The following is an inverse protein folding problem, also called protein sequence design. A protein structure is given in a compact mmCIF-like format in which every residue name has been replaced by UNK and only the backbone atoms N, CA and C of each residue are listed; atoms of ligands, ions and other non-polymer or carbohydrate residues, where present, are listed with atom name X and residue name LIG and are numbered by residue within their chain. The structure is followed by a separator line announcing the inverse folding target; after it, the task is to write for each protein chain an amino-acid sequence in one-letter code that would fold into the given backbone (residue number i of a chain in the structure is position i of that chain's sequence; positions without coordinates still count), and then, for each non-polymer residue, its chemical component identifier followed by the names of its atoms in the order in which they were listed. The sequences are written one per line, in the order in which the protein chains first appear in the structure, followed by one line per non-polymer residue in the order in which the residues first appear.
data_IF_101857555805
#
_entry.id   IF_101857555805
#
_cell.length_a   1.000
_cell.length_b   1.000
_cell.length_c   1.000
_cell.angle_alpha   90.00
_cell.angle_beta   90.00
_cell.angle_gamma   90.00
#
_symmetry.space_group_name_H-M   'P 1'
#
loop_
_entity.id
_entity.type
_entity.pdbx_description
1 polymer ?
#
# COMPACT_ATOMS: atom_id res chain seq x y z
N UNK A 1 -12.53 28.80 2.16
CA UNK A 1 -11.79 28.85 0.82
C UNK A 1 -11.51 27.52 0.68
N UNK A 2 -12.37 26.51 -0.06
CA UNK A 2 -12.77 25.06 -0.49
C UNK A 2 -11.71 24.45 -1.26
N UNK A 3 -10.36 23.91 -0.79
CA UNK A 3 -9.58 23.17 -1.96
C UNK A 3 -10.42 22.76 -2.96
N UNK A 4 -10.35 22.85 -4.55
CA UNK A 4 -11.29 21.79 -5.13
C UNK A 4 -9.96 20.53 -5.12
N UNK A 5 -10.50 19.19 -4.60
CA UNK A 5 -9.93 18.15 -5.19
C UNK A 5 -9.22 17.89 -6.41
N UNK A 6 -8.14 18.41 -6.59
CA UNK A 6 -7.61 17.99 -7.86
C UNK A 6 -6.56 17.07 -8.35
N UNK A 7 -6.94 15.77 -7.69
CA UNK A 7 -6.79 14.24 -7.65
C UNK A 7 -7.31 13.31 -8.62
N UNK A 8 -7.16 12.50 -9.37
CA UNK A 8 -7.70 11.65 -10.06
C UNK A 8 -7.70 10.35 -10.07
N UNK A 9 -8.33 9.23 -10.13
CA UNK A 9 -8.46 8.06 -9.93
C UNK A 9 -8.18 7.65 -11.31
N UNK A 10 -7.72 6.30 -11.76
CA UNK A 10 -7.43 5.69 -12.83
C UNK A 10 -7.25 4.45 -12.33
N UNK A 11 -8.12 3.96 -12.61
CA UNK A 11 -8.20 2.24 -12.58
C UNK A 11 -8.32 1.50 -13.77
N UNK A 12 -7.11 0.36 -13.73
CA UNK A 12 -6.97 -0.76 -14.77
C UNK A 12 -7.28 -1.75 -14.18
N UNK A 13 -8.25 -2.92 -14.88
CA UNK A 13 -8.32 -3.78 -15.35
C UNK A 13 -8.18 -4.39 -16.54
N UNK A 14 -7.50 -5.74 -15.86
CA UNK A 14 -6.75 -6.65 -16.90
C UNK A 14 -6.02 -6.22 -18.59
N UNK A 15 -5.61 -5.04 -18.50
CA UNK A 15 -4.78 -4.58 -19.62
C UNK A 15 -6.06 -3.40 -20.04
N UNK A 16 -7.02 -2.82 -19.64
CA UNK A 16 -7.96 -2.17 -20.38
C UNK A 16 -8.27 -0.56 -19.35
N UNK A 17 -7.56 0.44 -19.88
CA UNK A 17 -7.85 1.60 -19.40
C UNK A 17 -8.95 2.31 -18.83
N UNK A 18 -9.82 1.98 -18.09
CA UNK A 18 -10.66 3.22 -17.69
C UNK A 18 -10.84 4.34 -17.42
N UNK A 19 -10.78 5.79 -17.70
CA UNK A 19 -10.86 6.97 -17.60
C UNK A 19 -12.15 7.48 -16.69
N UNK A 20 -11.79 6.89 -15.58
CA UNK A 20 -12.96 6.95 -14.51
C UNK A 20 -13.05 8.83 -14.39
N UNK A 21 -13.93 9.68 -14.98
CA UNK A 21 -14.36 10.67 -14.78
C UNK A 21 -14.90 10.46 -13.14
N UNK A 22 -14.08 11.69 -12.15
CA UNK A 22 -14.71 11.85 -11.32
C UNK A 22 -16.12 11.35 -10.68
N UNK A 23 -15.94 10.18 -9.53
CA UNK A 23 -16.78 9.76 -8.67
C UNK A 23 -16.92 10.86 -7.26
N UNK A 24 -16.94 11.48 -6.99
CA UNK A 24 -17.44 12.07 -5.97
C UNK A 24 -18.70 12.24 -6.31
N UNK A 25 -19.60 11.30 -6.29
CA UNK A 25 -20.96 11.79 -6.13
C UNK A 25 -21.22 12.45 -4.55
N UNK A 26 -22.28 13.05 -5.02
CA UNK A 26 -22.90 14.60 -4.33
C UNK A 26 -23.08 13.61 -2.43
N UNK A 27 -22.91 14.32 -1.27
CA UNK A 27 -23.13 14.14 -0.15
C UNK A 27 -24.59 14.09 0.24
N UNK A 28 -24.73 12.55 0.92
CA UNK A 28 -26.39 12.42 1.24
C UNK A 28 -27.07 11.19 0.84
N UNK A 29 -26.71 10.26 0.11
CA UNK A 29 -27.14 9.09 0.07
C UNK A 29 -26.46 7.59 0.22
N UNK A 30 -26.37 7.45 1.20
CA UNK A 30 -25.45 6.25 1.65
C UNK A 30 -26.35 6.08 2.88
N UNK A 31 -27.18 5.07 3.34
CA UNK A 31 -27.09 4.26 4.32
C UNK A 31 -26.12 3.92 5.52
N UNK A 32 -25.82 4.08 6.42
CA UNK A 32 -24.79 3.60 7.40
C UNK A 32 -24.16 2.28 7.78
N UNK A 33 -24.65 1.33 6.32
CA UNK A 33 -24.64 -0.21 6.28
C UNK A 33 -24.46 -0.96 5.14
N UNK A 34 -23.76 -0.23 4.70
CA UNK A 34 -23.23 -0.94 3.79
C UNK A 34 -21.80 -1.59 3.74
N UNK A 35 -22.09 -3.16 3.79
CA UNK A 35 -21.21 -4.34 3.88
C UNK A 35 -20.78 -4.01 2.29
N UNK A 36 -19.02 -3.79 2.34
CA UNK A 36 -17.96 -3.53 1.07
C UNK A 36 -18.77 -5.17 0.00
N UNK A 37 -19.13 -4.97 -1.24
CA UNK A 37 -19.12 -5.68 -2.01
C UNK A 37 -17.94 -7.05 -2.05
N UNK A 38 -18.33 -8.37 -2.48
CA UNK A 38 -18.11 -9.33 -1.81
C UNK A 38 -16.72 -9.65 -2.72
N UNK A 39 -16.77 -8.74 -3.68
CA UNK A 39 -15.29 -8.74 -4.58
C UNK A 39 -14.38 -7.85 -4.66
N UNK A 40 -14.39 -7.16 -3.43
CA UNK A 40 -13.52 -6.00 -3.09
C UNK A 40 -12.47 -6.20 -2.03
N UNK A 41 -11.52 -6.11 -2.39
CA UNK A 41 -10.31 -6.45 -1.26
C UNK A 41 -9.72 -5.45 -0.28
N UNK A 42 -10.18 -4.05 -1.11
CA UNK A 42 -9.27 -2.76 -0.15
C UNK A 42 -11.20 -1.57 -0.08
N UNK A 43 -11.47 -1.38 0.29
CA UNK A 43 -12.95 -0.78 0.47
C UNK A 43 -13.14 0.72 1.07
N UNK A 44 -13.29 2.06 0.80
CA UNK A 44 -13.22 2.83 1.38
C UNK A 44 -14.63 3.63 1.41
N UNK A 45 -15.30 3.97 2.59
CA UNK A 45 -16.77 4.57 2.49
C UNK A 45 -16.79 5.94 3.28
N UNK A 46 -16.93 6.91 2.76
CA UNK A 46 -17.36 8.11 3.40
C UNK A 46 -15.73 8.58 4.22
N UNK A 47 -14.63 8.02 3.40
CA UNK A 47 -13.70 8.33 4.30
C UNK A 47 -13.51 9.57 4.53
N UNK A 48 -13.16 9.87 5.18
CA UNK A 48 -12.45 11.75 5.59
C UNK A 48 -11.08 11.46 6.41
N UNK A 49 -10.03 12.19 5.58
CA UNK A 49 -9.14 12.19 6.16
C UNK A 49 -8.07 13.28 6.48
N UNK A 50 -7.21 13.55 6.99
CA UNK A 50 -6.90 15.19 7.27
C UNK A 50 -5.54 14.99 9.12
N UNK A 51 -5.53 15.69 9.42
CA UNK A 51 -4.18 16.19 10.15
C UNK A 51 -4.66 16.78 11.70
N UNK A 52 -4.69 16.47 12.82
CA UNK A 52 -5.20 17.23 13.98
C UNK A 52 -6.83 17.47 14.08
N UNK A 53 -7.38 16.30 13.35
CA UNK A 53 -8.96 16.67 13.09
C UNK A 53 -9.31 17.38 11.81
N UNK A 54 -8.62 18.17 11.69
CA UNK A 54 -8.51 19.07 10.50
C UNK A 54 -8.88 17.94 9.21
N UNK A 55 -10.55 17.98 8.41
CA UNK A 55 -10.20 17.27 7.30
C UNK A 55 -9.67 17.99 6.08
N UNK A 56 -8.60 17.56 5.42
CA UNK A 56 -8.09 17.67 4.77
C UNK A 56 -8.85 17.15 2.90
N UNK A 57 -9.34 16.19 3.04
CA UNK A 57 -10.06 15.61 1.73
C UNK A 57 -11.57 14.89 2.57
N UNK A 58 -12.52 15.07 1.98
CA UNK A 58 -13.70 14.43 2.36
C UNK A 58 -14.29 13.46 1.62
N UNK A 59 -15.24 12.36 2.04
CA UNK A 59 -16.17 12.35 1.58
C UNK A 59 -15.49 11.14 -0.06
N UNK A 60 -14.32 10.39 0.51
CA UNK A 60 -13.52 9.28 -0.28
C UNK A 60 -14.48 8.31 -0.59
N UNK A 61 -14.77 7.66 -1.74
CA UNK A 61 -15.63 6.39 -1.93
C UNK A 61 -15.12 5.78 -2.81
N UNK A 62 -13.86 4.90 -2.77
CA UNK A 62 -13.18 3.68 -3.79
C UNK A 62 -13.70 2.43 -3.21
N UNK A 63 -13.51 1.65 -4.05
CA UNK A 63 -13.27 -0.29 -3.79
C UNK A 63 -11.81 -0.95 -4.97
N UNK A 64 -11.12 -1.29 -4.52
CA UNK A 64 -9.99 -2.02 -5.39
C UNK A 64 -10.67 -3.99 -4.88
N UNK A 65 -10.25 -4.41 -6.08
CA UNK A 65 -10.74 -5.61 -6.51
C UNK A 65 -9.36 -6.44 -6.89
N UNK A 66 -9.46 -8.04 -6.82
CA UNK A 66 -8.20 -8.76 -7.08
C UNK A 66 -7.65 -8.31 -8.36
N UNK A 67 -6.65 -8.07 -8.61
CA UNK A 67 -5.84 -7.83 -10.12
C UNK A 67 -6.02 -6.50 -10.38
N UNK A 68 -6.74 -5.78 -9.75
CA UNK A 68 -7.27 -4.29 -10.06
C UNK A 68 -6.04 -3.37 -9.50
N UNK A 69 -5.48 -2.51 -10.17
CA UNK A 69 -4.96 -1.55 -10.37
C UNK A 69 -5.48 0.35 -9.76
N UNK A 70 -5.30 0.47 -8.60
CA UNK A 70 -6.13 2.05 -8.50
C UNK A 70 -4.84 2.86 -8.11
N UNK A 71 -4.75 3.91 -9.42
CA UNK A 71 -3.71 4.90 -9.47
C UNK A 71 -4.33 6.28 -8.64
N UNK A 72 -3.16 7.17 -7.45
CA UNK A 72 -4.26 8.42 -7.25
C UNK A 72 -3.06 9.58 -8.07
N UNK A 73 -3.60 9.87 -8.63
CA UNK A 73 -2.91 11.24 -9.38
C UNK A 73 -3.43 12.50 -9.26
N UNK A 74 -2.35 13.46 -8.69
CA UNK A 74 -2.64 14.75 -8.49
C UNK A 74 -1.36 15.67 -8.42
N UNK A 75 -1.53 16.99 -8.26
CA UNK A 75 0.00 18.09 -7.81
C UNK A 75 0.16 17.35 -6.47
N UNK A 76 1.65 17.58 -6.11
CA UNK A 76 2.21 17.65 -4.70
C UNK A 76 1.17 18.31 -3.55
N UNK A 77 1.26 17.91 -2.51
CA UNK A 77 0.46 18.18 -1.76
C UNK A 77 -1.34 17.92 -1.80
N UNK A 78 -1.91 17.12 -2.72
CA UNK A 78 -3.11 17.38 -3.24
C UNK A 78 -3.64 16.24 -2.21
N UNK A 79 -3.09 15.25 -1.13
CA UNK A 79 -3.42 14.96 0.04
C UNK A 79 -3.58 13.22 -0.17
N UNK A 80 -2.47 12.89 -1.66
CA UNK A 80 -2.56 11.49 -1.74
C UNK A 80 -1.75 10.48 -0.63
N UNK A 81 -0.57 10.58 -0.15
CA UNK A 81 0.18 10.05 0.69
C UNK A 81 -0.75 10.35 2.46
N UNK A 82 -1.75 11.34 2.31
CA UNK A 82 -2.31 11.34 3.50
C UNK A 82 -3.26 10.39 3.21
N UNK A 83 -4.11 10.25 2.35
CA UNK A 83 -5.16 8.82 1.83
C UNK A 83 -4.28 7.88 2.16
N UNK A 84 -2.89 7.72 1.96
CA UNK A 84 -2.53 6.32 2.03
C UNK A 84 -2.15 5.80 3.21
N UNK A 85 -1.29 7.08 3.93
CA UNK A 85 -1.02 6.74 5.23
C UNK A 85 -2.40 6.85 6.31
N UNK A 86 -3.76 7.01 5.96
CA UNK A 86 -4.83 6.32 6.22
C UNK A 86 -5.54 5.26 6.55
N UNK A 87 -5.14 4.67 5.29
CA UNK A 87 -5.39 3.59 4.83
C UNK A 87 -4.70 2.18 6.05
N UNK A 88 -3.23 2.95 5.77
CA UNK A 88 -2.40 2.02 6.42
C UNK A 88 -2.32 2.31 7.78
N UNK A 89 -3.48 3.03 8.57
CA UNK A 89 -3.44 3.43 10.32
C UNK A 89 -2.63 4.48 10.74
N UNK A 90 -1.34 4.77 9.67
CA UNK A 90 -0.48 5.68 10.38
C UNK A 90 -1.03 6.93 10.22
N UNK A 91 -1.82 6.73 10.04
CA UNK A 91 -2.89 8.72 10.23
C UNK A 91 -4.26 8.03 10.78
N UNK A 92 -4.54 8.39 12.11
CA UNK A 92 -6.21 8.36 12.32
C UNK A 92 -7.33 8.92 11.14
N UNK A 93 -8.13 7.95 11.15
CA UNK A 93 -9.60 8.43 10.17
C UNK A 93 -10.04 9.45 11.34
N UNK A 94 -10.65 10.72 10.19
CA UNK A 94 -11.24 11.73 11.36
C UNK A 94 -12.79 11.22 10.94
N UNK A 95 -13.24 10.66 9.89
CA UNK A 95 -14.44 10.08 9.51
C UNK A 95 -14.60 9.24 8.20
N UNK A 96 -15.75 8.35 8.05
CA UNK A 96 -15.94 7.27 6.90
C UNK A 96 -15.51 5.83 7.71
N UNK A 97 -14.87 4.95 6.97
CA UNK A 97 -14.29 3.57 7.02
C UNK A 97 -13.68 3.33 5.77
N UNK A 98 -12.83 2.23 6.51
CA UNK A 98 -11.82 1.72 5.52
C UNK A 98 -12.33 -0.08 5.96
N UNK A 99 -12.45 -0.80 5.20
CA UNK A 99 -12.34 -1.94 5.14
C UNK A 99 -11.39 -3.35 4.49
N UNK A 100 -10.50 -3.96 4.82
CA UNK A 100 -9.93 -4.87 4.18
C UNK A 100 -10.64 -6.49 3.97
N UNK A 101 -11.03 -6.55 2.74
CA UNK A 101 -12.92 -7.24 2.34
C UNK A 101 -13.74 -7.12 3.44
N UNK A 102 -14.39 -8.19 4.15
CA UNK A 102 -15.69 -7.39 4.90
C UNK A 102 -15.26 -6.79 6.14
N UNK A 103 -14.01 -6.85 6.61
CA UNK A 103 -13.70 -6.87 7.96
C UNK A 103 -13.20 -5.22 8.04
N UNK A 104 -13.85 -4.58 8.97
CA UNK A 104 -13.26 -2.94 8.88
C UNK A 104 -12.03 -2.89 9.79
N UNK A 105 -11.20 -2.10 9.27
CA UNK A 105 -9.49 -2.02 9.79
C UNK A 105 -9.80 -1.21 11.07
N UNK A 106 -10.90 -0.64 11.30
CA UNK A 106 -10.65 -0.28 13.24
C UNK A 106 -10.58 -1.38 14.18
N UNK A 107 -11.11 -2.53 13.36
CA UNK A 107 -11.08 -3.76 14.27
C UNK A 107 -10.08 -5.07 14.59
N UNK A 108 -9.60 -5.00 13.42
CA UNK A 108 -8.11 -5.66 12.53
C UNK A 108 -7.14 -4.68 13.42
N UNK A 109 -6.40 -6.05 14.45
CA UNK A 109 -4.88 -5.38 14.79
C UNK A 109 -4.25 -5.22 14.22
N UNK A 110 -3.11 -4.34 13.78
CA UNK A 110 -1.60 -4.12 13.03
C UNK A 110 -0.91 -5.31 12.63
N UNK A 111 -1.40 -6.12 13.23
CA UNK A 111 -0.49 -8.25 12.73
C UNK A 111 -1.52 -8.44 11.66
N UNK A 112 -2.90 -8.53 12.04
CA UNK A 112 -4.25 -8.63 10.93
C UNK A 112 -3.85 -7.91 9.81
N UNK A 113 -3.57 -6.48 10.02
CA UNK A 113 -3.58 -5.80 8.82
C UNK A 113 -2.24 -6.00 7.77
N UNK A 114 -1.09 -5.91 8.74
CA UNK A 114 -0.12 -6.69 8.17
C UNK A 114 0.03 -8.34 7.41
N UNK A 115 -0.91 -8.33 7.51
CA UNK A 115 -1.32 -9.97 6.60
C UNK A 115 -1.83 -9.65 5.78
N UNK A 116 -2.72 -8.75 5.32
CA UNK A 116 -3.38 -8.20 4.15
C UNK A 116 -3.17 -7.44 2.93
N UNK A 117 -1.94 -6.40 3.89
CA UNK A 117 -1.93 -5.11 3.18
C UNK A 117 -0.03 -4.86 3.78
N UNK A 118 0.69 -4.45 2.29
CA UNK A 118 1.86 -4.10 2.50
C UNK A 118 1.72 -2.86 1.67
N UNK A 119 2.83 -1.89 2.47
CA UNK A 119 3.38 -0.80 1.75
C UNK A 119 4.52 0.19 1.44
N UNK A 120 5.23 0.33 0.30
CA UNK A 120 6.62 0.76 0.55
C UNK A 120 6.20 2.39 0.40
N UNK A 121 6.76 2.87 1.39
CA UNK A 121 6.89 4.63 1.21
C UNK A 121 8.42 5.10 0.99
N UNK A 122 8.31 6.20 0.39
CA UNK A 122 9.70 6.88 0.20
C UNK A 122 9.98 7.04 1.26
N UNK A 123 9.85 6.65 2.62
CA UNK A 123 10.84 7.50 3.68
C UNK A 123 12.30 6.59 3.70
N UNK A 124 13.08 6.96 3.84
CA UNK A 124 14.43 6.46 4.07
C UNK A 124 14.12 5.52 5.24
N UNK A 125 14.44 4.34 5.35
CA UNK A 125 14.42 3.40 6.32
C UNK A 125 16.33 3.40 6.84
N UNK A 126 16.41 3.92 8.26
CA UNK A 126 17.85 3.71 8.55
C UNK A 126 17.91 2.23 9.16
N UNK A 127 18.65 1.57 8.66
CA UNK A 127 18.92 0.26 9.52
C UNK A 127 20.40 0.36 9.63
N UNK A 128 20.89 -0.08 10.78
CA UNK A 128 22.36 -0.47 10.91
C UNK A 128 22.92 -1.96 11.36
N UNK A 129 23.96 -2.24 10.12
CA UNK A 129 24.39 -3.47 10.13
C UNK A 129 23.28 -4.71 9.12
N UNK A 130 22.29 -3.92 8.60
CA UNK A 130 21.42 -5.26 7.42
C UNK A 130 22.06 -5.11 6.61
N UNK A 131 22.27 -6.12 5.79
CA UNK A 131 22.22 -6.49 4.28
C UNK A 131 21.05 -6.54 3.69
N UNK A 132 21.24 -6.05 2.44
CA UNK A 132 19.66 -6.15 1.24
C UNK A 132 18.65 -7.39 1.81
N UNK A 133 19.32 -8.40 1.70
CA UNK A 133 18.60 -9.57 1.77
C UNK A 133 17.84 -9.38 2.80
N UNK A 134 18.25 -8.87 4.39
CA UNK A 134 17.98 -9.13 5.84
C UNK A 134 16.67 -8.04 5.71
N UNK A 135 16.74 -6.85 5.22
CA UNK A 135 16.05 -6.24 5.02
C UNK A 135 14.71 -6.45 4.37
N UNK A 136 14.81 -7.12 3.12
CA UNK A 136 13.77 -8.18 2.55
C UNK A 136 12.85 -9.42 3.58
N UNK A 137 14.06 -9.86 4.23
CA UNK A 137 13.30 -10.84 5.06
C UNK A 137 12.48 -10.27 6.57
N UNK A 138 12.30 -9.02 6.31
CA UNK A 138 11.46 -8.26 7.54
C UNK A 138 10.57 -8.20 7.01
N UNK A 139 10.09 -8.21 5.58
CA UNK A 139 8.59 -8.54 5.25
C UNK A 139 7.77 -9.58 5.43
N UNK A 140 9.04 -10.60 6.07
CA UNK A 140 8.44 -12.52 6.37
C UNK A 140 7.73 -12.01 8.11
N UNK A 141 7.89 -10.82 8.53
CA UNK A 141 7.72 -10.70 10.76
C UNK A 141 6.20 -10.93 10.82
N UNK A 142 5.54 -10.68 10.03
CA UNK A 142 3.65 -11.17 10.23
C UNK A 142 3.56 -12.19 10.39
N UNK A 143 4.11 -13.38 9.83
CA UNK A 143 4.17 -14.71 9.74
C UNK A 143 4.60 -15.39 10.87
N UNK A 144 5.76 -14.65 11.49
CA UNK A 144 6.65 -15.30 12.21
C UNK A 144 6.23 -14.96 13.72
N UNK A 145 6.28 -16.45 14.93
CA UNK A 145 6.12 -16.59 15.76
C UNK A 145 6.96 -15.33 16.77
N UNK A 146 6.73 -15.48 18.29
CA UNK A 146 7.38 -14.58 19.14
C UNK A 146 8.89 -14.53 19.15
N UNK A 147 9.54 -15.46 18.60
CA UNK A 147 10.97 -15.38 18.37
C UNK A 147 11.28 -14.32 17.58
N UNK A 148 10.50 -14.03 16.40
CA UNK A 148 10.84 -13.87 14.70
C UNK A 148 11.88 -14.77 14.34
N UNK A 149 11.77 -15.89 14.10
CA UNK A 149 12.39 -16.71 13.82
C UNK A 149 11.80 -17.16 12.24
N UNK A 150 12.59 -17.12 11.25
CA UNK A 150 11.89 -17.05 9.63
C UNK A 150 12.24 -18.85 9.14
N UNK A 151 11.21 -19.51 9.01
CA UNK A 151 10.94 -20.33 8.58
C UNK A 151 12.36 -20.71 6.86
N UNK A 152 12.58 -22.01 6.62
CA UNK A 152 12.81 -22.31 5.28
C UNK A 152 12.13 -22.03 4.29
N UNK A 153 10.51 -21.67 4.46
CA UNK A 153 9.69 -21.08 3.53
C UNK A 153 9.39 -19.74 3.23
N UNK A 154 9.66 -19.41 4.26
CA UNK A 154 9.85 -17.62 4.21
C UNK A 154 11.04 -16.86 3.70
N UNK A 155 12.59 -18.08 3.33
CA UNK A 155 13.77 -17.64 3.02
C UNK A 155 13.19 -17.80 1.25
N UNK A 156 12.69 -18.77 1.47
CA UNK A 156 12.34 -18.75 -0.11
C UNK A 156 11.21 -17.75 -0.91
N UNK A 157 10.72 -17.69 -0.15
CA UNK A 157 9.74 -16.16 -0.51
C UNK A 157 10.54 -14.93 -0.43
N UNK A 158 11.40 -15.16 0.40
CA UNK A 158 12.85 -13.79 0.77
C UNK A 158 13.30 -13.85 -0.67
N UNK A 159 13.89 -14.71 -1.50
CA UNK A 159 14.91 -14.87 -2.56
C UNK A 159 14.14 -14.91 -3.78
N UNK A 160 12.67 -15.31 -3.68
CA UNK A 160 11.92 -15.21 -5.19
C UNK A 160 11.51 -13.74 -5.41
N UNK A 161 11.34 -12.63 -3.86
CA UNK A 161 11.10 -11.54 -4.10
C UNK A 161 12.05 -10.82 -4.43
N UNK A 162 13.64 -11.17 -3.87
CA UNK A 162 14.32 -10.53 -4.63
C UNK A 162 15.06 -10.54 -6.39
N UNK A 163 14.78 -11.53 -6.18
CA UNK A 163 14.86 -12.53 -8.34
C UNK A 163 13.87 -11.61 -8.75
N UNK A 164 12.45 -11.63 -8.42
CA UNK A 164 11.28 -10.90 -9.24
C UNK A 164 11.73 -9.24 -9.37
N UNK A 165 12.79 -8.96 -8.37
CA UNK A 165 12.65 -7.26 -8.28
C UNK A 165 14.49 -6.98 -9.55
N UNK A 166 14.97 -8.65 -9.38
CA UNK A 166 16.61 -8.26 -10.33
C UNK A 166 17.21 -7.21 -9.44
N UNK A 167 17.14 -8.08 -7.63
CA UNK A 167 18.23 -7.08 -7.05
C UNK A 167 19.16 -7.85 -6.31
N UNK A 168 19.20 -9.38 -7.02
CA UNK A 168 20.39 -10.25 -6.94
C UNK A 168 21.90 -9.95 -6.03
N UNK A 169 22.33 -9.17 -7.27
CA UNK A 169 23.58 -8.90 -6.99
C UNK A 169 24.11 -7.92 -5.89
N UNK A 170 22.78 -6.92 -5.31
CA UNK A 170 23.22 -6.38 -4.11
C UNK A 170 22.84 -6.88 -2.54
N UNK A 171 22.14 -7.69 -2.66
CA UNK A 171 21.10 -8.59 -1.91
C UNK A 171 22.22 -9.16 -0.42
N UNK A 172 23.50 -9.23 -0.62
CA UNK A 172 24.69 -9.58 0.80
C UNK A 172 24.77 -8.15 0.76
N UNK A 173 24.60 -7.34 0.08
CA UNK A 173 25.25 -5.80 0.57
C UNK A 173 25.03 -5.22 2.08
N UNK A 174 25.33 -4.34 2.59
CA UNK A 174 25.03 -3.10 3.46
C UNK A 174 23.73 -2.37 2.76
N UNK A 175 23.14 -2.68 3.41
CA UNK A 175 21.57 -1.87 2.75
C UNK A 175 22.18 -0.13 2.52
N UNK A 176 22.69 0.52 3.42
CA UNK A 176 23.16 1.56 3.20
C UNK A 176 24.01 2.25 2.32
N UNK A 177 24.86 1.23 1.29
CA UNK A 177 26.02 1.25 0.84
C UNK A 177 25.05 1.12 -0.62
N UNK A 178 24.30 1.02 -0.86
CA UNK A 178 23.63 0.72 -2.30
C UNK A 178 23.11 1.83 -2.61
N UNK A 179 22.99 1.84 -3.80
CA UNK A 179 22.37 3.02 -4.63
C UNK A 179 20.76 3.26 -4.66
N UNK A 180 19.95 4.55 -4.29
CA UNK A 180 18.94 4.64 -4.44
C UNK A 180 17.84 3.64 -4.90
N UNK A 181 18.38 3.72 -6.18
CA UNK A 181 17.75 2.61 -7.03
C UNK A 181 17.68 1.23 -6.43
N UNK A 182 18.68 0.58 -6.03
CA UNK A 182 18.92 -0.44 -5.72
C UNK A 182 18.07 -0.58 -5.03
N UNK A 183 18.19 0.08 -3.42
CA UNK A 183 17.46 0.47 -2.70
C UNK A 183 16.23 0.23 -2.59
N UNK A 184 15.07 0.88 -3.21
CA UNK A 184 13.83 1.13 -3.95
C UNK A 184 13.60 -0.38 -4.37
N UNK A 185 14.05 -1.22 -5.53
CA UNK A 185 14.23 -2.14 -5.59
C UNK A 185 14.15 -3.54 -4.47
N UNK A 186 14.68 -3.81 -3.48
CA UNK A 186 14.46 -4.22 -2.19
C UNK A 186 13.56 -3.95 -1.24
N UNK A 187 13.18 -2.67 -1.36
CA UNK A 187 11.77 -2.32 -0.56
C UNK A 187 10.57 -2.75 -1.01
N UNK A 188 10.45 -2.66 -2.47
CA UNK A 188 9.68 -3.16 -3.13
C UNK A 188 9.65 -4.74 -2.95
N UNK A 189 10.75 -5.10 -3.20
CA UNK A 189 11.09 -6.91 -2.98
C UNK A 189 10.31 -7.61 -1.19
N UNK A 190 10.97 -6.42 -0.50
CA UNK A 190 10.19 -6.48 1.08
C UNK A 190 8.94 -6.49 1.35
N UNK A 191 8.01 -5.78 0.36
CA UNK A 191 6.76 -5.53 0.05
C UNK A 191 6.16 -6.52 0.17
N UNK A 192 6.43 -6.82 -1.53
CA UNK A 192 6.29 -8.44 -2.57
C UNK A 192 6.21 -9.81 -1.23
N UNK A 193 7.63 -9.76 -0.73
CA UNK A 193 7.91 -11.15 0.49
C UNK A 193 7.03 -11.11 1.42
N UNK A 194 6.20 -9.81 1.84
CA UNK A 194 5.11 -10.37 2.33
C UNK A 194 4.14 -10.55 2.33
N UNK A 195 3.87 -11.18 0.88
CA UNK A 195 2.67 -12.28 0.22
C UNK A 195 0.84 -11.49 0.81
N UNK A 196 0.82 -10.45 0.77
CA UNK A 196 -0.28 -9.69 0.84
C UNK A 196 -1.56 -9.58 -0.37
N UNK A 197 -2.67 -9.27 -0.19
CA UNK A 197 -3.50 -9.21 -0.89
C UNK A 197 -3.47 -7.63 -1.94
N UNK A 198 -3.26 -6.99 -0.96
CA UNK A 198 -3.27 -5.16 -1.28
C UNK A 198 -2.08 -4.84 -0.95
N UNK A 199 -1.53 -4.41 -2.14
CA UNK A 199 0.26 -4.01 -1.84
C UNK A 199 -0.37 -2.19 -2.58
N UNK A 200 0.09 -1.67 -1.55
CA UNK A 200 0.11 0.54 -1.65
C UNK A 200 1.82 1.04 -2.11
N UNK A 201 2.17 1.48 -3.01
CA UNK A 201 2.72 2.08 -3.32
C UNK A 201 2.73 3.74 -3.17
N UNK A 202 3.62 4.07 -2.40
CA UNK A 202 3.99 6.15 -2.19
C UNK A 202 4.98 6.39 -3.26
N UNK A 203 4.49 6.82 -4.18
CA UNK A 203 5.46 7.85 -5.54
C UNK A 203 6.42 6.60 -5.92
N UNK A 204 5.99 5.84 -6.48
CA UNK A 204 6.87 4.62 -7.12
C UNK A 204 7.82 4.87 -8.59
N UNK A 205 7.54 6.30 -8.97
CA UNK A 205 8.24 6.45 -10.00
C UNK A 205 9.55 6.49 -10.21
N UNK A 206 10.31 7.06 -8.94
CA UNK A 206 11.71 7.57 -9.44
C UNK A 206 12.48 6.55 -10.15
N UNK A 207 12.19 4.90 -9.91
CA UNK A 207 13.11 4.06 -10.41
C UNK A 207 12.48 2.78 -10.44
N UNK A 208 11.20 2.27 -10.60
CA UNK A 208 10.44 1.36 -11.03
C UNK A 208 9.75 1.20 -11.98
N UNK A 209 10.29 0.41 -13.06
CA UNK A 209 9.82 -0.34 -14.27
C UNK A 209 8.53 -0.71 -13.55
N UNK A 210 7.32 -0.18 -14.06
CA UNK A 210 6.38 -0.91 -13.49
C UNK A 210 5.76 -2.33 -13.77
N UNK A 211 6.17 -2.72 -15.09
CA UNK A 211 5.90 -3.79 -16.06
C UNK A 211 6.50 -5.16 -14.69
N UNK A 212 7.19 -4.95 -13.46
CA UNK A 212 7.85 -6.03 -13.11
C UNK A 212 6.32 -5.83 -11.73
N UNK A 213 5.35 -4.89 -11.75
CA UNK A 213 4.22 -5.38 -10.93
C UNK A 213 2.96 -6.29 -11.59
N UNK A 214 3.08 -6.61 -12.54
CA UNK A 214 2.32 -7.77 -13.55
C UNK A 214 2.36 -8.64 -12.54
N UNK A 215 1.89 -8.94 -11.68
CA UNK A 215 1.96 -10.50 -10.89
C UNK A 215 0.83 -11.39 -11.72
N UNK A 216 1.07 -12.13 -12.56
CA UNK A 216 0.22 -12.97 -12.32
C UNK A 216 -0.87 -13.65 -11.62
#
# INVERSE_FOLDING_TARGET
MQMENNWKVMKEENGKQHNGQNMLKEPGQFPAQDIPNDDEQLTMRDLTVGYDRIPLIKNINLGVRPGEILALIGPNGSGKSTILKTITKQLKTIGGSVFLGKESMRELTDSEISRHLSMVMTERIHTELLSGRDVVATGRYPYTGRLGILSQQDWKKVDEAIALVHAGEVQQQDFRRISDGQRQRLMLARAICQDTQVLILDEPTSYLDLSLIHIS
#
